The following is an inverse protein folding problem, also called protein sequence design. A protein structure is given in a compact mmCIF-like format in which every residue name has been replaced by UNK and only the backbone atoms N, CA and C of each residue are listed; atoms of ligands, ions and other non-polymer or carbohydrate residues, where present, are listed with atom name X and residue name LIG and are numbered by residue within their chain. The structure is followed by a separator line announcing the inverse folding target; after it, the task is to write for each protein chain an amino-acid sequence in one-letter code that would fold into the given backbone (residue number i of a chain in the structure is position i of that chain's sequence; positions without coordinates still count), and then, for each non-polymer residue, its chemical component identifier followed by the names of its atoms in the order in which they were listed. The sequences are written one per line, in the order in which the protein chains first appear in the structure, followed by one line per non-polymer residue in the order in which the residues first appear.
data_IF_661552201716
#
_entry.id   IF_661552201716
#
_cell.length_a   1.000
_cell.length_b   1.000
_cell.length_c   1.000
_cell.angle_alpha   90.00
_cell.angle_beta   90.00
_cell.angle_gamma   90.00
#
_symmetry.space_group_name_H-M   'P 1'
#
loop_
_entity.id
_entity.type
_entity.pdbx_description
1 polymer ?
#
# COMPACT_ATOMS: atom_id res chain seq x y z
N UNK A 1 -55.73 -29.30 -26.52
CA UNK A 1 -54.05 -29.06 -26.32
C UNK A 1 -53.94 -28.38 -25.02
N UNK A 2 -53.01 -28.54 -24.59
CA UNK A 2 -52.04 -27.58 -23.49
C UNK A 2 -51.19 -26.71 -24.05
N UNK A 3 -51.18 -25.60 -24.38
CA UNK A 3 -50.11 -24.77 -24.23
C UNK A 3 -49.17 -24.66 -22.88
N UNK A 4 -47.99 -24.95 -22.79
CA UNK A 4 -47.65 -24.55 -21.01
C UNK A 4 -46.56 -23.48 -21.39
N UNK A 5 -46.84 -22.41 -20.89
CA UNK A 5 -46.04 -21.48 -21.17
C UNK A 5 -44.81 -21.19 -20.09
N UNK A 6 -43.50 -21.39 -20.11
CA UNK A 6 -42.56 -21.73 -19.63
C UNK A 6 -42.15 -20.04 -19.93
N UNK A 7 -42.05 -19.52 -18.61
CA UNK A 7 -41.64 -17.86 -18.49
C UNK A 7 -40.10 -18.27 -17.12
N UNK A 8 -39.19 -18.08 -17.97
CA UNK A 8 -37.50 -18.08 -17.38
C UNK A 8 -37.50 -17.00 -16.88
N UNK A 9 -37.75 -16.11 -15.78
CA UNK A 9 -36.89 -15.29 -15.26
C UNK A 9 -36.06 -15.45 -14.80
N UNK A 10 -35.17 -14.51 -15.78
CA UNK A 10 -33.94 -14.59 -15.11
C UNK A 10 -33.08 -13.46 -14.14
N UNK A 11 -33.29 -14.03 -12.98
CA UNK A 11 -32.80 -12.78 -12.11
C UNK A 11 -31.57 -12.80 -12.09
N UNK A 12 -31.00 -11.23 -12.86
CA UNK A 12 -30.17 -10.31 -12.80
C UNK A 12 -29.50 -9.96 -11.36
N UNK A 13 -29.15 -10.77 -11.02
CA UNK A 13 -27.97 -10.03 -10.14
C UNK A 13 -26.89 -8.57 -10.28
N UNK A 14 -27.36 -7.66 -9.44
CA UNK A 14 -26.17 -6.36 -9.54
C UNK A 14 -24.97 -7.34 -8.95
N UNK A 15 -23.97 -7.48 -9.56
CA UNK A 15 -22.73 -7.44 -9.88
C UNK A 15 -22.54 -6.07 -9.00
N UNK A 16 -22.05 -5.84 -7.67
CA UNK A 16 -20.96 -4.91 -6.83
C UNK A 16 -20.26 -4.90 -7.25
N UNK A 17 -19.43 -3.86 -8.26
CA UNK A 17 -18.42 -3.55 -8.81
C UNK A 17 -17.70 -2.62 -7.56
N UNK A 18 -16.48 -2.87 -6.78
CA UNK A 18 -16.06 -1.85 -5.91
C UNK A 18 -16.12 -0.56 -6.53
N UNK A 19 -16.24 0.42 -6.53
CA UNK A 19 -15.96 2.16 -7.25
C UNK A 19 -14.52 1.87 -6.33
N UNK A 20 -13.58 1.87 -7.63
CA UNK A 20 -12.35 2.36 -7.46
C UNK A 20 -11.71 3.15 -7.09
N UNK A 21 -11.63 4.24 -6.17
CA UNK A 21 -11.37 5.23 -6.19
C UNK A 21 -9.91 5.44 -6.56
N UNK A 22 -9.66 6.16 -7.74
CA UNK A 22 -7.93 6.24 -8.17
C UNK A 22 -7.18 7.22 -7.41
N UNK A 23 -6.62 7.31 -7.07
CA UNK A 23 -5.80 8.15 -5.91
C UNK A 23 -4.68 8.58 -6.82
N UNK A 24 -4.51 9.76 -7.93
CA UNK A 24 -3.75 10.58 -8.59
C UNK A 24 -2.72 10.84 -8.29
N UNK A 25 -1.79 10.72 -7.40
CA UNK A 25 -0.03 10.90 -7.29
C UNK A 25 -0.35 11.17 -5.65
N UNK A 26 0.76 11.84 -5.51
CA UNK A 26 0.94 12.34 -3.49
C UNK A 26 0.18 12.95 -3.21
N UNK A 27 -0.79 13.92 -4.37
CA UNK A 27 -1.81 14.75 -3.08
C UNK A 27 -3.21 14.40 -2.87
N UNK A 28 -3.27 13.44 -3.07
CA UNK A 28 -4.22 12.60 -2.40
C UNK A 28 -4.05 12.23 -0.90
N UNK A 29 -2.66 12.16 -0.83
CA UNK A 29 -2.46 11.57 0.18
C UNK A 29 -1.86 12.89 1.64
N UNK A 30 -2.27 12.53 2.63
CA UNK A 30 -2.00 13.22 3.96
C UNK A 30 -0.09 13.11 4.22
N UNK A 31 0.85 13.57 3.46
CA UNK A 31 2.37 14.05 3.84
C UNK A 31 2.23 14.15 4.68
N UNK A 32 1.68 15.14 5.76
CA UNK A 32 2.17 15.65 6.96
C UNK A 32 1.95 14.83 7.95
N UNK A 33 1.04 13.83 8.18
CA UNK A 33 1.61 12.73 9.18
C UNK A 33 2.10 11.16 8.28
N UNK A 34 2.75 10.72 8.31
CA UNK A 34 3.58 9.59 7.86
C UNK A 34 2.82 8.28 8.94
N UNK A 35 2.59 7.13 8.38
CA UNK A 35 2.09 6.08 8.85
C UNK A 35 2.87 4.94 8.57
N UNK A 36 3.36 4.21 9.35
CA UNK A 36 3.78 3.19 9.80
C UNK A 36 3.02 1.76 9.52
N UNK A 37 3.41 1.08 8.69
CA UNK A 37 2.97 -0.59 8.67
C UNK A 37 3.56 -2.36 8.90
N UNK A 38 3.10 -2.54 9.20
CA UNK A 38 3.89 -3.70 8.97
C UNK A 38 3.03 -4.92 8.74
N UNK A 39 3.40 -6.19 8.29
CA UNK A 39 2.72 -6.93 8.34
C UNK A 39 3.19 -7.96 7.23
N UNK A 40 2.06 -9.42 6.90
CA UNK A 40 2.70 -10.40 5.99
C UNK A 40 1.76 -10.13 4.53
N UNK A 41 2.61 -10.47 3.58
CA UNK A 41 1.54 -9.47 2.20
C UNK A 41 0.87 -11.14 2.01
N UNK A 42 -0.55 -10.63 1.92
CA UNK A 42 -1.82 -11.82 1.63
C UNK A 42 -2.06 -11.84 0.26
N UNK A 43 -1.33 -10.92 -0.77
CA UNK A 43 -1.48 -10.51 -2.38
C UNK A 43 -0.97 -9.74 -2.93
N UNK A 44 -0.36 -10.36 -3.86
CA UNK A 44 0.30 -9.23 -4.72
C UNK A 44 -0.08 -8.96 -6.15
N UNK A 45 -0.20 -7.36 -6.31
CA UNK A 45 -0.15 -7.13 -7.84
C UNK A 45 1.32 -6.63 -8.65
N UNK A 46 2.02 -7.16 -9.09
CA UNK A 46 3.34 -6.94 -9.59
C UNK A 46 3.20 -6.68 -11.23
N UNK A 47 2.49 -5.58 -11.77
CA UNK A 47 2.00 -4.73 -12.92
C UNK A 47 1.92 -3.86 -13.01
N UNK A 48 1.98 -2.74 -13.73
CA UNK A 48 1.15 -1.67 -14.00
C UNK A 48 0.06 -0.98 -14.21
N UNK A 49 -0.48 0.03 -13.66
CA UNK A 49 0.95 1.46 -13.48
C UNK A 49 1.64 1.48 -12.16
N UNK A 50 1.01 0.48 -10.77
CA UNK A 50 1.43 0.78 -9.50
C UNK A 50 1.63 -0.95 -9.43
N UNK A 51 3.01 -1.37 -8.76
CA UNK A 51 2.67 -2.34 -7.95
C UNK A 51 2.49 -1.84 -6.92
N UNK A 52 1.38 -3.31 -6.13
CA UNK A 52 0.59 -3.48 -4.59
C UNK A 52 0.71 -4.48 -4.05
N UNK A 53 0.31 -4.08 -3.01
CA UNK A 53 0.27 -6.03 -1.75
C UNK A 53 -0.64 -5.42 -1.08
N UNK A 54 -1.61 -6.11 -0.67
CA UNK A 54 -2.54 -6.60 -0.02
C UNK A 54 -1.75 -7.06 1.77
N UNK A 55 -1.63 -5.88 2.24
CA UNK A 55 -0.76 -6.37 3.76
C UNK A 55 -1.93 -6.76 4.53
N UNK A 56 -1.59 -8.28 5.33
CA UNK A 56 -2.30 -8.37 6.83
C UNK A 56 -1.58 -8.01 8.13
N UNK A 57 -2.21 -6.95 8.54
CA UNK A 57 -1.47 -6.23 9.69
C UNK A 57 -2.05 -6.89 10.86
N UNK A 58 -1.16 -6.65 11.93
CA UNK A 58 -1.85 -7.91 13.02
C UNK A 58 -2.50 -6.53 13.71
N UNK A 59 -2.81 -6.94 14.77
CA UNK A 59 -3.79 -6.28 16.11
C UNK A 59 -2.49 -5.76 17.03
N UNK A 60 -2.83 -4.61 17.33
CA UNK A 60 -1.43 -4.13 18.64
C UNK A 60 -0.37 -3.86 17.62
N UNK A 61 -0.18 -3.13 16.64
CA UNK A 61 0.39 -2.69 15.89
C UNK A 61 1.57 -1.47 16.52
N UNK A 62 3.13 -1.30 16.59
CA UNK A 62 3.36 -0.53 16.65
C UNK A 62 4.65 0.24 16.17
N UNK A 63 5.12 1.58 16.59
CA UNK A 63 6.11 1.96 15.71
C UNK A 63 7.09 1.99 16.38
N UNK A 64 8.61 0.92 15.65
CA UNK A 64 9.28 -0.14 16.48
C UNK A 64 10.05 1.29 16.57
N UNK A 65 10.67 0.87 17.82
CA UNK A 65 12.07 1.91 19.12
C UNK A 65 12.99 2.41 17.81
N UNK A 66 13.54 1.61 17.02
CA UNK A 66 14.64 1.49 15.92
C UNK A 66 14.60 2.21 14.93
N UNK A 67 12.78 2.28 14.45
CA UNK A 67 12.78 2.95 13.52
C UNK A 67 13.18 4.44 13.07
N UNK A 68 13.27 5.30 13.55
CA UNK A 68 14.01 6.52 13.40
C UNK A 68 15.77 6.71 12.81
N UNK A 69 16.13 5.29 13.64
CA UNK A 69 17.15 5.60 13.36
C UNK A 69 17.86 4.40 12.22
N UNK A 70 16.76 3.82 11.31
CA UNK A 70 16.93 2.98 10.19
C UNK A 70 17.85 3.56 9.11
N UNK A 71 18.78 3.39 8.93
CA UNK A 71 19.48 3.38 7.14
C UNK A 71 18.52 3.44 6.16
N UNK A 72 18.36 5.11 5.50
CA UNK A 72 17.88 5.11 4.47
C UNK A 72 18.38 5.32 2.82
N UNK A 73 18.27 4.89 2.13
CA UNK A 73 18.97 4.93 0.37
C UNK A 73 18.87 6.17 0.21
N UNK A 74 19.60 7.21 -0.85
CA UNK A 74 19.28 8.08 -1.47
C UNK A 74 18.41 7.90 -2.00
N UNK A 75 17.51 9.40 -2.28
CA UNK A 75 16.36 9.33 -3.34
C UNK A 75 17.09 10.51 -4.11
N UNK A 76 16.66 10.44 -5.66
CA UNK A 76 16.88 11.90 -6.52
C UNK A 76 15.91 12.86 -6.22
N UNK A 77 14.98 12.75 -5.55
CA UNK A 77 13.77 13.79 -5.14
C UNK A 77 14.44 13.96 -3.75
N UNK A 78 14.69 15.21 -3.45
CA UNK A 78 14.69 15.70 -2.21
C UNK A 78 13.78 15.11 -0.79
N UNK A 79 13.92 13.96 -0.37
CA UNK A 79 13.13 13.55 0.83
C UNK A 79 14.08 13.99 1.83
N UNK A 80 13.38 14.41 3.20
CA UNK A 80 13.50 14.29 4.49
C UNK A 80 13.30 12.85 5.22
N UNK A 81 13.41 11.65 4.86
CA UNK A 81 13.83 10.50 5.17
C UNK A 81 13.55 10.42 6.59
N UNK A 82 15.11 11.00 7.28
CA UNK A 82 15.19 10.75 9.07
C UNK A 82 13.72 11.39 9.63
N UNK A 83 13.84 12.51 9.57
CA UNK A 83 12.56 13.21 9.48
C UNK A 83 10.85 12.68 9.64
N UNK A 84 10.58 12.02 8.27
CA UNK A 84 9.86 11.22 8.03
C UNK A 84 9.44 9.83 9.31
N UNK A 85 10.59 9.19 9.17
CA UNK A 85 10.79 8.02 9.55
C UNK A 85 10.95 8.37 11.48
N UNK A 86 11.21 9.40 12.20
CA UNK A 86 10.60 9.92 13.67
C UNK A 86 9.46 10.93 13.48
N UNK A 87 8.97 10.99 12.44
CA UNK A 87 7.30 11.21 12.71
C UNK A 87 6.30 10.09 12.60
N UNK A 88 6.60 8.55 12.47
CA UNK A 88 5.84 7.92 12.11
C UNK A 88 5.19 7.21 13.16
N UNK A 89 3.57 7.11 12.47
CA UNK A 89 2.77 6.42 13.90
C UNK A 89 2.24 5.85 13.39
N UNK A 90 1.26 4.98 13.96
CA UNK A 90 0.37 3.62 13.52
C UNK A 90 -0.90 4.54 13.05
N UNK A 91 -1.44 4.01 12.05
CA UNK A 91 -3.04 4.12 11.71
C UNK A 91 -3.97 4.21 13.12
N UNK A 92 -5.01 5.35 13.35
CA UNK A 92 -5.92 5.63 14.20
C UNK A 92 -7.30 4.41 14.07
N UNK A 93 -7.30 3.59 12.53
CA UNK A 93 -7.78 2.72 11.92
C UNK A 93 -7.14 1.16 12.61
N UNK A 94 -8.77 0.53 12.75
CA UNK A 94 -8.29 -0.60 12.84
C UNK A 94 -8.38 -1.78 12.01
N UNK A 95 -7.94 -1.24 10.77
CA UNK A 95 -8.44 -2.43 9.65
C UNK A 95 -7.26 -3.44 9.80
N UNK A 96 -7.58 -4.64 9.42
CA UNK A 96 -6.48 -5.67 9.11
C UNK A 96 -5.89 -5.84 7.80
N UNK A 97 -6.57 -5.34 6.83
CA UNK A 97 -6.10 -5.26 5.45
C UNK A 97 -5.76 -4.06 4.69
N UNK A 98 -4.56 -4.02 4.41
CA UNK A 98 -4.39 -2.77 3.92
C UNK A 98 -4.12 -2.99 2.08
N UNK A 99 -3.93 -1.87 1.45
CA UNK A 99 -3.54 -1.09 0.07
C UNK A 99 -2.60 -0.96 0.15
N UNK A 100 -1.00 -1.58 -0.18
CA UNK A 100 0.04 -0.67 -0.13
C UNK A 100 0.88 -0.23 -1.50
N UNK A 101 -0.03 0.89 -1.88
CA UNK A 101 0.26 1.32 -3.55
C UNK A 101 1.87 1.25 -3.41
N UNK A 102 2.79 0.76 -4.10
CA UNK A 102 4.39 0.75 -4.39
C UNK A 102 4.55 1.91 -5.74
N UNK A 103 5.53 1.93 -6.25
CA UNK A 103 5.94 2.77 -7.74
C UNK A 103 5.76 2.02 -8.98
N UNK A 104 5.54 2.66 -9.62
CA UNK A 104 6.05 1.81 -10.87
C UNK A 104 6.68 0.88 -11.29
N UNK A 105 6.29 -0.17 -11.88
CA UNK A 105 7.20 -1.40 -12.16
C UNK A 105 8.57 -0.99 -12.85
N UNK A 106 8.89 0.20 -13.83
CA UNK A 106 9.91 1.38 -14.12
C UNK A 106 11.06 1.38 -12.76
N UNK A 107 10.18 1.96 -11.61
CA UNK A 107 10.81 2.68 -10.64
C UNK A 107 11.39 1.35 -9.39
N UNK A 108 10.88 0.46 -9.65
CA UNK A 108 10.66 -0.93 -8.38
C UNK A 108 12.25 -1.51 -9.12
N UNK A 109 12.30 -1.68 -10.52
CA UNK A 109 13.76 -2.46 -11.14
C UNK A 109 15.02 -1.19 -11.38
N UNK A 110 14.71 0.16 -11.08
CA UNK A 110 15.76 0.61 -11.16
C UNK A 110 16.94 0.98 -9.62
N UNK A 111 15.74 0.84 -8.31
CA UNK A 111 16.04 0.11 -7.32
C UNK A 111 16.28 -1.21 -7.24
N UNK A 112 16.18 -1.81 -8.00
CA UNK A 112 16.06 -3.83 -7.93
C UNK A 112 15.47 -4.16 -6.79
N UNK A 113 14.63 -3.76 -6.52
CA UNK A 113 13.38 -4.70 -6.38
C UNK A 113 13.07 -5.63 -6.37
N UNK A 114 13.33 -6.80 -5.79
CA UNK A 114 12.89 -8.61 -6.26
C UNK A 114 11.15 -7.92 -5.79
N UNK A 115 10.84 -9.00 -6.68
CA UNK A 115 9.22 -9.51 -7.01
C UNK A 115 9.19 -10.04 -5.72
N UNK A 116 8.06 -9.33 -4.85
CA UNK A 116 7.60 -9.46 -3.67
C UNK A 116 6.51 -10.53 -3.63
N UNK A 117 6.41 -11.73 -2.77
CA UNK A 117 5.54 -12.91 -2.74
C UNK A 117 4.75 -13.31 -1.58
N UNK A 118 3.19 -13.45 -1.80
CA UNK A 118 2.73 -13.60 -0.96
C UNK A 118 3.58 -14.66 0.39
N UNK A 119 2.95 -14.01 1.53
CA UNK A 119 3.72 -14.63 2.64
C UNK A 119 5.01 -13.87 3.05
N UNK A 120 5.71 -13.27 2.39
CA UNK A 120 6.61 -12.34 2.79
C UNK A 120 6.16 -11.11 3.99
N UNK A 121 7.46 -11.38 4.79
CA UNK A 121 7.30 -10.24 6.13
C UNK A 121 7.54 -9.03 5.40
N UNK A 122 7.17 -7.85 5.11
CA UNK A 122 7.39 -6.11 4.89
C UNK A 122 7.02 -5.13 6.27
N UNK A 123 7.71 -4.33 5.87
CA UNK A 123 7.43 -2.78 7.12
C UNK A 123 7.74 -2.08 5.91
N UNK A 124 6.55 -0.62 6.20
CA UNK A 124 6.62 0.50 4.90
C UNK A 124 6.58 1.72 5.96
N UNK A 125 6.94 2.79 5.44
CA UNK A 125 6.58 4.35 6.16
C UNK A 125 5.64 4.74 4.65
N UNK A 126 4.56 5.78 4.91
CA UNK A 126 4.14 5.95 3.85
C UNK A 126 3.19 6.77 4.32
N UNK A 127 1.98 7.25 3.34
CA UNK A 127 1.32 8.18 3.76
C UNK A 127 -0.49 7.71 2.83
N UNK A 128 -1.52 8.08 3.90
CA UNK A 128 -2.82 7.47 3.70
C UNK A 128 -3.77 8.46 3.24
N UNK A 129 -4.68 8.17 3.26
CA UNK A 129 -5.81 9.44 2.83
C UNK A 129 -6.15 10.30 4.34
N UNK A 130 -6.22 11.66 3.51
CA UNK A 130 -6.32 12.99 4.82
C UNK A 130 -7.35 11.87 5.81
N UNK A 131 -7.49 12.30 7.48
CA UNK A 131 -7.97 12.13 8.19
C UNK A 131 -8.33 10.31 8.10
N UNK A 132 -7.38 9.66 7.61
CA UNK A 132 -7.98 7.96 7.03
C UNK A 132 -9.30 7.85 6.37
N UNK A 133 -9.65 8.84 6.02
CA UNK A 133 -10.81 8.45 5.41
C UNK A 133 -11.17 7.82 4.54
N UNK A 134 -11.61 6.67 4.19
CA UNK A 134 -11.88 6.07 2.65
C UNK A 134 -11.46 4.78 2.96
N UNK A 135 -10.80 4.34 1.66
CA UNK A 135 -10.09 2.82 1.62
C UNK A 135 -8.44 2.87 2.31
N UNK A 136 -8.37 1.50 3.09
CA UNK A 136 -7.31 1.36 4.10
C UNK A 136 -6.15 0.80 2.88
N UNK A 137 -5.59 2.52 2.30
CA UNK A 137 -4.71 2.42 0.88
C UNK A 137 -3.59 3.58 2.12
N UNK A 138 -2.15 2.63 1.58
CA UNK A 138 -0.87 3.82 2.02
C UNK A 138 -0.23 3.85 0.94
N UNK A 139 0.18 5.14 0.23
CA UNK A 139 1.18 5.07 -0.92
C UNK A 139 2.64 5.20 0.22
N UNK A 140 3.00 4.05 -0.45
CA UNK A 140 4.53 4.09 -0.02
C UNK A 140 5.38 4.56 -0.10
N UNK A 141 6.72 5.41 1.05
CA UNK A 141 7.56 6.03 0.67
C UNK A 141 8.84 5.39 1.04
N UNK A 142 8.82 4.88 1.98
CA UNK A 142 9.85 3.55 2.53
C UNK A 142 9.59 2.62 2.43
N UNK A 143 9.56 1.57 2.00
CA UNK A 143 9.68 -0.06 1.99
C UNK A 143 10.91 -0.59 2.74
N UNK A 144 10.49 -1.59 3.38
CA UNK A 144 11.43 -2.53 3.97
C UNK A 144 11.08 -3.80 3.79
N UNK A 145 11.95 -4.59 3.48
CA UNK A 145 11.82 -6.09 2.84
C UNK A 145 13.05 -6.78 2.74
N UNK A 146 13.64 -8.09 3.48
CA UNK A 146 14.79 -8.72 4.00
C UNK A 146 15.93 -8.08 4.35
N UNK A 147 15.60 -7.14 4.83
CA UNK A 147 16.90 -6.47 5.72
C UNK A 147 17.35 -5.09 4.96
N UNK A 148 16.31 -5.07 3.56
CA UNK A 148 16.92 -3.84 2.74
C UNK A 148 15.93 -2.69 2.85
N UNK A 149 16.14 -1.25 2.85
CA UNK A 149 15.54 0.02 2.63
C UNK A 149 15.31 0.13 1.05
N UNK A 150 13.47 0.84 0.65
CA UNK A 150 13.88 1.21 -0.97
C UNK A 150 13.33 2.43 -0.80
N UNK A 151 13.40 3.85 -1.20
CA UNK A 151 12.67 4.85 -1.20
C UNK A 151 11.90 4.97 -2.30
N UNK A 152 10.54 5.28 -2.79
CA UNK A 152 9.75 4.89 -3.36
C UNK A 152 9.30 5.91 -4.09
N UNK A 153 9.40 7.31 -3.46
CA UNK A 153 9.05 8.66 -4.21
C UNK A 153 9.97 8.89 -6.06
N UNK A 154 11.03 8.37 -5.94
CA UNK A 154 11.95 8.79 -6.71
C UNK A 154 13.09 7.49 -7.49
N UNK A 155 13.57 7.68 -8.44
CA UNK A 155 14.50 6.79 -8.33
C UNK A 155 15.83 7.22 -7.38
N UNK A 156 16.70 6.20 -7.29
CA UNK A 156 17.98 6.41 -6.62
C UNK A 156 18.67 7.31 -6.85
N UNK A 157 19.41 8.47 -5.91
CA UNK A 157 20.79 8.94 -6.01
C UNK A 157 22.04 8.90 -6.47
#
# INVERSE_FOLDING_TARGET
MKRRHIVIAAASLPLATPVAWAHHGWSSFDQDRPIYLEGTVARVRWQNPHAALLLDVPSGLKVPADLAKRALPGQSAPVDGPGLLARAVVPRRTDRQWELELAPLTRMEAWKVAEIKPGTAVSAVGFTLKEEKGEPVMRVEYLFVDGKAYGLRSSPA
#
